data_IF_485710029666
#
_entry.id   IF_485710029666
#
_cell.length_a   1.000
_cell.length_b   1.000
_cell.length_c   1.000
_cell.angle_alpha   90.00
_cell.angle_beta   90.00
_cell.angle_gamma   90.00
#
_symmetry.space_group_name_H-M   'P 1'
#
loop_
_entity.id
_entity.type
_entity.pdbx_description
1 polymer ?
#
# COMPACT_ATOMS: atom_id res chain seq x y z
N UNK A 1 -6.77 8.23 2.75
CA UNK A 1 -7.31 7.55 2.48
C UNK A 1 -8.41 7.69 1.44
N UNK A 2 -9.07 8.75 2.45
CA UNK A 2 -10.23 9.46 1.44
C UNK A 2 -10.21 10.13 0.23
N UNK A 3 -9.11 11.02 0.12
CA UNK A 3 -8.34 11.78 -1.35
C UNK A 3 -8.21 10.56 -2.23
N UNK A 4 -7.49 9.87 -1.55
CA UNK A 4 -6.97 8.67 -2.10
C UNK A 4 -7.40 7.90 -3.07
N UNK A 5 -8.80 8.03 -2.20
CA UNK A 5 -10.25 6.89 -3.02
C UNK A 5 -11.32 8.34 -4.04
N UNK A 6 -10.67 9.51 -3.98
CA UNK A 6 -11.42 10.23 -4.66
C UNK A 6 -11.05 10.09 -5.70
N UNK A 7 -9.32 10.34 -5.82
CA UNK A 7 -8.73 10.32 -7.36
C UNK A 7 -8.69 8.78 -7.74
N UNK A 8 -8.86 7.63 -6.97
CA UNK A 8 -8.39 6.09 -7.54
C UNK A 8 -9.53 5.29 -6.96
N UNK A 9 -11.22 6.08 -7.69
CA UNK A 9 -12.20 4.92 -7.13
C UNK A 9 -12.13 3.55 -6.86
N UNK A 10 -11.45 2.76 -8.36
CA UNK A 10 -11.32 1.67 -8.45
C UNK A 10 -10.61 0.89 -7.52
N UNK A 11 -10.04 1.60 -6.96
CA UNK A 11 -8.99 0.97 -5.63
C UNK A 11 -10.35 0.64 -4.33
N UNK A 12 -11.12 1.70 -3.94
CA UNK A 12 -12.16 1.91 -2.88
C UNK A 12 -13.51 1.29 -3.74
N UNK A 13 -13.50 0.50 -4.37
CA UNK A 13 -14.52 0.03 -5.42
C UNK A 13 -15.20 -1.00 -4.51
N UNK A 14 -14.24 -2.15 -4.30
CA UNK A 14 -14.19 -3.50 -4.01
C UNK A 14 -15.20 -3.80 -2.51
N UNK A 15 -16.04 -4.58 -2.95
CA UNK A 15 -17.53 -5.71 -1.97
C UNK A 15 -17.12 -6.75 -2.12
N UNK A 16 -16.34 -7.02 -1.28
CA UNK A 16 -15.91 -8.85 -0.86
C UNK A 16 -17.33 -9.18 -0.44
N UNK A 17 -17.33 -10.33 -1.01
CA UNK A 17 -18.62 -11.17 -0.23
C UNK A 17 -18.56 -11.92 0.39
N UNK A 18 -17.33 -12.86 0.54
CA UNK A 18 -17.14 -13.28 1.95
C UNK A 18 -16.14 -12.03 2.75
N UNK A 19 -16.43 -12.02 4.17
CA UNK A 19 -15.99 -11.23 5.08
C UNK A 19 -15.26 -12.39 6.40
N UNK A 20 -15.12 -13.71 6.36
CA UNK A 20 -14.42 -14.16 6.94
C UNK A 20 -12.68 -13.70 7.34
N UNK A 21 -11.68 -14.17 8.19
CA UNK A 21 -10.58 -13.90 8.14
C UNK A 21 -10.12 -15.12 7.29
N UNK A 22 -9.22 -14.32 6.86
CA UNK A 22 -8.05 -15.84 5.81
C UNK A 22 -7.09 -16.29 6.56
N UNK A 23 -7.31 -17.81 5.82
CA UNK A 23 -7.05 -18.50 7.33
C UNK A 23 -5.11 -18.80 6.67
N UNK A 24 -4.60 -18.44 7.77
CA UNK A 24 -2.95 -18.73 7.94
C UNK A 24 -2.19 -19.66 7.50
N UNK A 25 -2.09 -19.98 6.07
CA UNK A 25 -1.34 -21.23 5.51
C UNK A 25 -0.24 -21.00 5.39
N UNK A 26 0.84 -22.07 5.22
CA UNK A 26 2.06 -21.39 4.91
C UNK A 26 2.20 -20.60 3.78
N UNK A 27 1.35 -21.34 2.35
CA UNK A 27 1.47 -20.45 1.44
C UNK A 27 1.40 -19.06 1.78
N UNK A 28 0.22 -18.61 2.44
CA UNK A 28 -0.41 -16.98 3.04
C UNK A 28 1.24 -16.76 3.72
N UNK A 29 1.39 -17.14 4.41
CA UNK A 29 2.80 -17.06 5.19
C UNK A 29 3.62 -16.38 4.55
N UNK A 30 4.19 -17.59 3.31
CA UNK A 30 5.23 -17.01 2.37
C UNK A 30 4.92 -16.05 1.26
N UNK A 31 4.04 -15.42 0.94
CA UNK A 31 3.40 -14.43 0.43
C UNK A 31 3.94 -13.28 1.02
N UNK A 32 3.20 -13.68 2.70
CA UNK A 32 3.09 -12.11 3.41
C UNK A 32 5.09 -11.65 3.54
N UNK A 33 5.90 -12.48 3.57
CA UNK A 33 7.09 -12.05 4.15
C UNK A 33 7.94 -12.11 2.67
N UNK A 34 7.22 -12.51 1.33
CA UNK A 34 7.62 -12.36 -0.42
C UNK A 34 7.33 -10.86 -0.30
N UNK A 35 6.53 -10.16 -0.19
CA UNK A 35 5.62 -8.94 -0.44
C UNK A 35 6.99 -8.17 0.36
N UNK A 36 6.34 -7.84 1.86
CA UNK A 36 7.10 -7.50 2.48
C UNK A 36 8.80 -7.15 2.06
N UNK A 37 9.30 -8.34 1.51
CA UNK A 37 11.11 -8.01 1.43
C UNK A 37 11.12 -7.54 0.19
N UNK A 38 10.18 -7.67 -0.86
CA UNK A 38 9.86 -7.07 -2.16
C UNK A 38 9.98 -5.61 -1.75
N UNK A 39 8.58 -5.06 -1.48
CA UNK A 39 8.62 -3.68 -1.45
C UNK A 39 9.65 -2.91 -0.66
N UNK A 40 10.24 -3.51 0.90
CA UNK A 40 11.39 -2.63 1.32
C UNK A 40 12.59 -2.80 0.57
N UNK A 41 13.05 -3.43 -0.19
CA UNK A 41 13.80 -3.40 -0.90
C UNK A 41 14.09 -2.47 -2.35
N UNK A 42 12.50 -2.49 -2.54
CA UNK A 42 12.27 -1.55 -3.97
C UNK A 42 11.81 -0.04 -3.66
N UNK A 43 11.57 0.44 -2.21
CA UNK A 43 11.31 1.71 -1.53
C UNK A 43 11.76 2.16 -1.06
N UNK A 44 12.47 3.37 -1.42
CA UNK A 44 13.68 4.09 -0.41
C UNK A 44 12.60 5.08 0.33
N UNK A 45 11.92 5.28 1.78
CA UNK A 45 11.96 5.68 2.73
C UNK A 45 12.18 7.18 2.22
N UNK A 46 10.90 7.92 2.29
CA UNK A 46 11.06 9.59 1.62
C UNK A 46 9.77 9.90 2.07
N UNK A 47 9.60 11.16 3.00
CA UNK A 47 8.40 11.67 3.04
C UNK A 47 7.33 12.83 2.31
N UNK A 48 6.38 12.38 2.93
CA UNK A 48 5.68 13.43 1.87
C UNK A 48 5.50 14.66 1.30
N UNK A 49 6.60 15.26 2.43
CA UNK A 49 6.69 16.83 2.49
C UNK A 49 7.59 16.81 1.11
N UNK A 50 8.92 15.89 1.00
CA UNK A 50 10.11 15.83 0.64
C UNK A 50 9.31 15.43 -1.45
N UNK A 51 8.61 14.41 -1.04
CA UNK A 51 8.34 14.25 -2.65
C UNK A 51 6.77 15.07 -3.48
N UNK A 52 6.13 15.69 -2.41
CA UNK A 52 4.83 16.20 -2.93
C UNK A 52 4.51 17.65 -2.53
N UNK A 53 5.40 18.08 -1.09
CA UNK A 53 5.56 19.59 -0.98
C UNK A 53 4.24 19.92 0.24
N UNK A 54 3.31 18.34 0.34
CA UNK A 54 2.26 18.58 1.48
C UNK A 54 2.29 16.87 2.41
N UNK A 55 1.92 17.19 3.30
CA UNK A 55 1.85 16.04 4.25
C UNK A 55 0.56 15.27 3.55
N UNK A 56 0.69 14.01 4.35
CA UNK A 56 -0.74 13.07 4.02
C UNK A 56 -1.12 12.90 2.63
N UNK A 57 -0.40 12.69 1.29
CA UNK A 57 -0.24 12.52 0.14
C UNK A 57 -0.78 11.12 0.08
N UNK A 58 -1.69 10.52 0.32
CA UNK A 58 -1.30 9.06 0.07
C UNK A 58 -1.26 8.63 -1.47
N UNK A 59 -0.52 7.65 -1.98
CA UNK A 59 -0.09 7.17 -3.36
C UNK A 59 0.33 5.94 -3.21
N UNK A 60 0.87 5.10 -4.36
CA UNK A 60 1.26 3.84 -4.28
C UNK A 60 3.21 4.38 -4.89
N UNK A 61 3.78 4.29 -4.03
CA UNK A 61 5.72 4.54 -4.50
C UNK A 61 6.42 4.01 -5.84
N UNK A 62 5.25 4.37 -6.77
CA UNK A 62 5.76 3.74 -8.44
C UNK A 62 6.74 4.32 -8.22
N UNK A 63 7.16 5.62 -7.89
CA UNK A 63 8.51 6.15 -7.96
C UNK A 63 9.41 5.35 -7.68
N UNK A 64 9.48 4.63 -6.59
CA UNK A 64 10.56 3.96 -5.49
C UNK A 64 10.66 4.68 -4.71
N UNK A 65 10.05 5.58 -3.92
CA UNK A 65 10.36 6.68 -2.84
C UNK A 65 8.42 6.59 -2.53
N UNK A 66 8.81 6.45 -0.79
CA UNK A 66 7.24 6.68 -0.49
C UNK A 66 7.31 6.41 1.26
N UNK A 67 6.51 6.94 2.26
CA UNK A 67 6.73 6.94 3.25
C UNK A 67 5.97 5.69 3.79
N UNK A 68 5.23 6.00 5.29
CA UNK A 68 4.51 4.73 5.69
C UNK A 68 2.97 3.86 5.12
N UNK A 69 2.51 4.81 4.68
CA UNK A 69 0.93 4.52 3.96
C UNK A 69 1.09 4.33 2.69
N UNK A 70 2.50 4.46 1.86
CA UNK A 70 2.61 4.20 0.23
C UNK A 70 2.68 3.22 0.19
#
# INVERSE_FOLDING_TARGET
>A
HYDFCKLHPGECSIRPTNLAPAPMSDGLMRKLLNVTARVNAAVKPMSDMDIYGKDEVWAYPDKGVGDCED
#
